data_IF_309272476016
#
_entry.id   IF_309272476016
#
_cell.length_a   1.000
_cell.length_b   1.000
_cell.length_c   1.000
_cell.angle_alpha   90.00
_cell.angle_beta   90.00
_cell.angle_gamma   90.00
#
_symmetry.space_group_name_H-M   'P 1'
#
loop_
_entity.id
_entity.type
_entity.pdbx_description
1 polymer ?
2 non-polymer ?
3 non-polymer ?
4 non-polymer ?
5 water ?
#
# COMPACT_ATOMS: atom_id res chain seq x y z
N UNK A 5 -36.44 -5.65 -14.07
CA UNK A 5 -35.03 -5.26 -14.06
C UNK A 5 -34.50 -5.22 -12.63
N UNK A 6 -33.90 -6.33 -12.20
CA UNK A 6 -33.39 -6.47 -10.84
C UNK A 6 -32.25 -5.49 -10.56
N UNK A 7 -32.36 -4.74 -9.45
CA UNK A 7 -31.34 -3.78 -9.01
C UNK A 7 -29.94 -4.40 -8.88
N UNK A 8 -29.88 -5.64 -8.44
CA UNK A 8 -28.61 -6.33 -8.26
C UNK A 8 -27.89 -6.53 -9.58
N UNK A 9 -28.66 -6.88 -10.61
CA UNK A 9 -28.11 -7.10 -11.95
C UNK A 9 -27.51 -5.83 -12.53
N UNK A 10 -28.20 -4.71 -12.30
CA UNK A 10 -27.77 -3.42 -12.80
C UNK A 10 -26.50 -2.95 -12.09
N UNK A 11 -26.39 -3.26 -10.80
CA UNK A 11 -25.21 -2.88 -10.03
C UNK A 11 -23.96 -3.58 -10.54
N UNK A 12 -24.10 -4.86 -10.89
CA UNK A 12 -22.99 -5.62 -11.44
C UNK A 12 -22.55 -5.06 -12.78
N UNK A 13 -23.53 -4.79 -13.65
CA UNK A 13 -23.25 -4.27 -14.99
C UNK A 13 -22.61 -2.90 -14.94
N UNK A 14 -23.04 -2.08 -13.99
CA UNK A 14 -22.48 -0.74 -13.82
C UNK A 14 -21.00 -0.82 -13.44
N UNK A 15 -20.68 -1.76 -12.56
CA UNK A 15 -19.29 -1.97 -12.16
C UNK A 15 -18.47 -2.53 -13.32
N UNK A 16 -19.08 -3.46 -14.06
CA UNK A 16 -18.43 -4.03 -15.24
C UNK A 16 -18.13 -2.94 -16.26
N UNK A 17 -19.08 -2.03 -16.45
CA UNK A 17 -18.88 -0.88 -17.32
C UNK A 17 -17.71 -0.02 -16.84
N UNK A 18 -17.71 0.28 -15.55
CA UNK A 18 -16.68 1.11 -14.93
C UNK A 18 -15.30 0.48 -15.09
N UNK A 19 -15.23 -0.84 -14.99
CA UNK A 19 -13.98 -1.57 -15.16
C UNK A 19 -13.57 -1.56 -16.64
N UNK A 20 -14.53 -1.77 -17.52
CA UNK A 20 -14.27 -1.80 -18.95
C UNK A 20 -13.88 -0.43 -19.50
N UNK A 21 -14.32 0.62 -18.82
CA UNK A 21 -13.90 1.98 -19.16
C UNK A 21 -12.50 2.21 -18.60
N UNK A 22 -11.50 1.76 -19.36
CA UNK A 22 -10.14 1.69 -18.86
C UNK A 22 -9.47 3.06 -18.70
N UNK A 23 -9.89 4.04 -19.50
CA UNK A 23 -9.31 5.37 -19.39
C UNK A 23 -10.14 6.28 -18.50
N UNK A 24 -11.24 5.73 -17.98
CA UNK A 24 -12.10 6.42 -17.01
C UNK A 24 -12.60 7.76 -17.51
N UNK A 25 -13.10 7.80 -18.74
CA UNK A 25 -13.59 9.04 -19.32
C UNK A 25 -15.12 9.08 -19.32
N UNK A 26 -15.75 7.97 -18.96
CA UNK A 26 -17.19 7.90 -18.86
C UNK A 26 -17.84 7.04 -19.93
N UNK A 27 -17.13 6.82 -21.03
CA UNK A 27 -17.68 6.04 -22.13
C UNK A 27 -16.74 4.92 -22.55
N UNK A 28 -17.28 3.98 -23.34
CA UNK A 28 -16.48 2.92 -23.92
C UNK A 28 -16.15 3.24 -25.38
N UNK A 29 -14.90 3.60 -25.65
CA UNK A 29 -14.49 3.80 -27.04
C UNK A 29 -14.34 2.44 -27.72
N UNK A 30 -14.08 2.46 -29.03
CA UNK A 30 -14.05 1.24 -29.81
C UNK A 30 -12.88 0.32 -29.44
N UNK A 31 -11.80 0.90 -28.94
CA UNK A 31 -10.68 0.11 -28.44
C UNK A 31 -11.13 -0.68 -27.21
N UNK A 32 -11.73 0.02 -26.25
CA UNK A 32 -12.27 -0.59 -25.05
C UNK A 32 -13.42 -1.53 -25.39
N UNK A 33 -14.24 -1.14 -26.36
CA UNK A 33 -15.35 -1.97 -26.80
C UNK A 33 -14.86 -3.27 -27.42
N UNK A 34 -13.81 -3.18 -28.23
CA UNK A 34 -13.23 -4.37 -28.84
C UNK A 34 -12.65 -5.30 -27.77
N UNK A 35 -11.92 -4.73 -26.82
CA UNK A 35 -11.31 -5.50 -25.73
C UNK A 35 -12.35 -6.29 -24.93
N UNK A 36 -13.35 -5.57 -24.41
CA UNK A 36 -14.45 -6.18 -23.66
C UNK A 36 -15.10 -7.31 -24.44
N UNK A 37 -15.52 -6.96 -25.64
CA UNK A 37 -16.28 -7.85 -26.50
C UNK A 37 -15.41 -9.00 -27.02
N UNK A 38 -14.09 -8.82 -26.94
CA UNK A 38 -13.14 -9.89 -27.28
C UNK A 38 -12.96 -10.89 -26.14
N UNK A 39 -12.69 -10.38 -24.93
CA UNK A 39 -12.43 -11.24 -23.78
C UNK A 39 -13.70 -11.96 -23.32
N UNK A 40 -14.86 -11.41 -23.66
CA UNK A 40 -16.13 -12.01 -23.27
C UNK A 40 -16.59 -13.04 -24.29
N UNK A 41 -16.22 -12.82 -25.55
CA UNK A 41 -16.63 -13.71 -26.63
C UNK A 41 -15.42 -14.25 -27.40
N UNK A 42 -15.20 -13.78 -28.62
CA UNK A 42 -14.07 -14.30 -29.40
C UNK A 42 -13.46 -13.28 -30.38
N UNK A 43 -14.27 -12.75 -31.30
CA UNK A 43 -13.77 -11.92 -32.40
C UNK A 43 -14.53 -10.59 -32.55
N UNK A 44 -13.83 -9.47 -32.31
CA UNK A 44 -14.37 -8.13 -32.61
C UNK A 44 -14.81 -7.96 -34.06
N UNK A 45 -16.14 -7.86 -34.20
CA UNK A 45 -16.89 -7.62 -35.43
C UNK A 45 -16.38 -6.47 -36.28
N UNK A 46 -16.83 -6.39 -37.53
CA UNK A 46 -16.45 -5.30 -38.44
C UNK A 46 -16.68 -3.93 -37.80
N UNK A 47 -15.68 -3.05 -37.88
CA UNK A 47 -15.69 -1.70 -37.31
C UNK A 47 -16.95 -0.91 -37.67
N UNK A 48 -17.55 -1.24 -38.81
CA UNK A 48 -18.79 -0.63 -39.23
C UNK A 48 -19.98 -1.43 -38.69
N UNK A 49 -19.84 -2.75 -38.64
CA UNK A 49 -20.86 -3.62 -38.06
C UNK A 49 -20.95 -3.40 -36.56
N UNK A 50 -20.00 -2.66 -36.02
CA UNK A 50 -20.03 -2.27 -34.62
C UNK A 50 -21.03 -1.12 -34.44
N UNK A 51 -21.08 -0.22 -35.42
CA UNK A 51 -22.05 0.88 -35.36
C UNK A 51 -23.41 0.38 -35.84
N UNK A 52 -23.45 -0.85 -36.37
CA UNK A 52 -24.72 -1.47 -36.70
C UNK A 52 -25.51 -1.73 -35.41
N UNK A 53 -24.86 -1.48 -34.28
CA UNK A 53 -25.49 -1.54 -32.97
C UNK A 53 -25.37 -0.17 -32.28
N UNK A 54 -24.29 0.54 -32.59
CA UNK A 54 -24.00 1.83 -31.97
C UNK A 54 -24.99 2.92 -32.42
N UNK A 55 -25.69 2.67 -33.53
CA UNK A 55 -26.74 3.58 -33.97
C UNK A 55 -28.12 3.08 -33.55
N UNK A 56 -28.20 1.78 -33.25
CA UNK A 56 -29.41 1.20 -32.68
C UNK A 56 -29.69 1.87 -31.33
N UNK A 57 -28.62 2.06 -30.56
CA UNK A 57 -28.70 2.77 -29.30
C UNK A 57 -29.14 4.21 -29.53
N UNK A 58 -28.61 4.82 -30.59
CA UNK A 58 -28.90 6.21 -30.92
C UNK A 58 -30.38 6.47 -31.20
N UNK A 59 -31.09 5.46 -31.68
CA UNK A 59 -32.48 5.64 -32.09
C UNK A 59 -33.45 4.98 -31.11
N UNK A 60 -33.04 4.92 -29.84
CA UNK A 60 -33.91 4.51 -28.75
C UNK A 60 -33.76 5.48 -27.60
N UNK A 61 -32.50 5.88 -27.36
CA UNK A 61 -32.17 6.84 -26.32
C UNK A 61 -31.22 7.89 -26.89
N UNK A 62 -31.16 9.06 -26.25
CA UNK A 62 -30.35 10.15 -26.75
C UNK A 62 -29.09 10.38 -25.92
N UNK A 63 -28.89 9.52 -24.92
CA UNK A 63 -27.72 9.62 -24.06
C UNK A 63 -26.98 8.29 -23.97
N UNK A 64 -27.10 7.49 -25.02
CA UNK A 64 -26.46 6.18 -25.05
C UNK A 64 -25.12 6.19 -25.76
N UNK A 65 -24.88 7.22 -26.56
CA UNK A 65 -23.62 7.38 -27.27
C UNK A 65 -23.14 8.83 -27.19
N UNK A 66 -21.93 9.03 -26.69
CA UNK A 66 -21.36 10.36 -26.57
C UNK A 66 -19.92 10.42 -27.09
N UNK A 67 -19.69 11.31 -28.06
CA UNK A 67 -18.38 11.48 -28.68
C UNK A 67 -17.83 10.15 -29.22
N UNK A 68 -18.64 9.47 -30.01
CA UNK A 68 -18.29 8.18 -30.60
C UNK A 68 -17.88 7.15 -29.53
N UNK A 69 -18.59 7.18 -28.40
CA UNK A 69 -18.33 6.27 -27.31
C UNK A 69 -19.58 5.84 -26.58
N UNK A 70 -19.71 4.55 -26.33
CA UNK A 70 -20.88 4.00 -25.64
C UNK A 70 -20.92 4.43 -24.18
N UNK A 71 -22.02 5.07 -23.78
CA UNK A 71 -22.19 5.49 -22.40
C UNK A 71 -22.71 4.35 -21.54
N UNK A 72 -22.77 4.59 -20.23
CA UNK A 72 -23.30 3.60 -19.29
C UNK A 72 -24.76 3.29 -19.60
N UNK A 73 -25.53 4.33 -19.86
CA UNK A 73 -26.94 4.18 -20.20
C UNK A 73 -27.11 3.39 -21.49
N UNK A 74 -26.21 3.59 -22.43
CA UNK A 74 -26.20 2.82 -23.66
C UNK A 74 -25.86 1.37 -23.38
N UNK A 75 -24.88 1.18 -22.50
CA UNK A 75 -24.45 -0.15 -22.09
C UNK A 75 -25.61 -0.91 -21.44
N UNK A 76 -26.29 -0.25 -20.50
CA UNK A 76 -27.44 -0.84 -19.82
C UNK A 76 -28.59 -1.09 -20.78
N UNK A 77 -28.75 -0.20 -21.76
CA UNK A 77 -29.78 -0.35 -22.78
C UNK A 77 -29.56 -1.62 -23.60
N UNK A 78 -28.31 -1.85 -23.99
CA UNK A 78 -27.96 -3.02 -24.79
C UNK A 78 -28.20 -4.31 -24.02
N UNK A 79 -28.05 -4.25 -22.70
CA UNK A 79 -28.38 -5.38 -21.83
C UNK A 79 -29.87 -5.68 -21.90
N UNK A 80 -30.68 -4.62 -21.89
CA UNK A 80 -32.13 -4.75 -21.98
C UNK A 80 -32.53 -5.34 -23.32
N UNK A 81 -31.83 -4.93 -24.38
CA UNK A 81 -32.12 -5.37 -25.73
C UNK A 81 -31.99 -6.88 -25.90
N UNK A 82 -30.99 -7.47 -25.23
CA UNK A 82 -30.74 -8.90 -25.33
C UNK A 82 -31.84 -9.71 -24.64
N UNK A 83 -32.19 -9.30 -23.42
CA UNK A 83 -33.23 -9.99 -22.67
C UNK A 83 -34.61 -9.47 -23.04
N UNK A 89 -28.63 -15.30 -21.78
CA UNK A 89 -27.38 -16.06 -21.77
C UNK A 89 -26.20 -15.17 -22.14
N UNK A 90 -26.44 -14.22 -23.04
CA UNK A 90 -25.42 -13.28 -23.48
C UNK A 90 -24.91 -12.45 -22.30
N UNK A 91 -25.82 -12.13 -21.39
CA UNK A 91 -25.49 -11.34 -20.21
C UNK A 91 -24.68 -12.15 -19.20
N UNK A 92 -25.11 -13.39 -18.95
CA UNK A 92 -24.46 -14.24 -17.97
C UNK A 92 -23.03 -14.61 -18.39
N UNK A 93 -22.78 -14.60 -19.69
CA UNK A 93 -21.42 -14.83 -20.20
C UNK A 93 -20.51 -13.69 -19.75
N UNK A 94 -21.01 -12.46 -19.91
CA UNK A 94 -20.29 -11.27 -19.48
C UNK A 94 -20.10 -11.26 -17.96
N UNK A 95 -21.16 -11.60 -17.24
CA UNK A 95 -21.13 -11.61 -15.77
C UNK A 95 -20.12 -12.61 -15.23
N UNK A 96 -20.14 -13.83 -15.76
CA UNK A 96 -19.23 -14.87 -15.33
C UNK A 96 -17.79 -14.56 -15.72
N UNK A 97 -17.62 -13.82 -16.81
CA UNK A 97 -16.30 -13.42 -17.27
C UNK A 97 -15.67 -12.41 -16.31
N UNK A 98 -16.52 -11.70 -15.58
CA UNK A 98 -16.04 -10.69 -14.63
C UNK A 98 -16.11 -11.19 -13.18
N UNK A 99 -16.29 -12.49 -13.02
CA UNK A 99 -16.16 -13.13 -11.71
C UNK A 99 -17.41 -13.21 -10.86
N UNK A 100 -18.58 -13.05 -11.46
CA UNK A 100 -19.83 -13.15 -10.72
C UNK A 100 -20.41 -14.56 -10.77
N UNK A 101 -21.20 -14.92 -9.76
CA UNK A 101 -21.87 -16.21 -9.74
C UNK A 101 -23.35 -16.07 -10.12
N UNK A 102 -24.14 -17.08 -9.79
CA UNK A 102 -25.56 -17.10 -10.14
C UNK A 102 -26.39 -16.20 -9.23
N UNK A 103 -25.77 -15.69 -8.17
CA UNK A 103 -26.47 -14.80 -7.24
C UNK A 103 -25.92 -13.37 -7.36
N UNK A 104 -25.24 -13.10 -8.46
CA UNK A 104 -24.69 -11.78 -8.75
C UNK A 104 -23.73 -11.30 -7.67
N UNK A 105 -22.95 -12.23 -7.13
CA UNK A 105 -21.89 -11.92 -6.18
C UNK A 105 -20.55 -12.38 -6.74
N UNK A 106 -19.48 -11.70 -6.34
CA UNK A 106 -18.14 -12.08 -6.80
C UNK A 106 -17.69 -13.36 -6.11
N UNK A 107 -17.27 -14.33 -6.91
CA UNK A 107 -16.87 -15.64 -6.42
C UNK A 107 -15.61 -15.58 -5.56
N UNK A 108 -15.51 -16.47 -4.55
CA UNK A 108 -14.33 -16.59 -3.70
C UNK A 108 -13.07 -16.89 -4.51
N UNK A 109 -13.23 -17.63 -5.61
CA UNK A 109 -12.12 -17.99 -6.47
C UNK A 109 -11.55 -16.75 -7.17
N UNK A 110 -12.42 -15.77 -7.42
CA UNK A 110 -12.00 -14.53 -8.07
C UNK A 110 -11.37 -13.55 -7.08
N UNK A 111 -12.03 -13.37 -5.94
CA UNK A 111 -11.59 -12.39 -4.95
C UNK A 111 -10.46 -12.90 -4.07
N UNK A 112 -10.51 -14.18 -3.70
CA UNK A 112 -9.52 -14.75 -2.80
C UNK A 112 -8.80 -15.94 -3.43
N UNK A 113 -7.91 -15.66 -4.40
CA UNK A 113 -7.18 -16.75 -5.06
C UNK A 113 -6.18 -17.41 -4.11
N UNK A 114 -5.74 -18.62 -4.46
CA UNK A 114 -4.81 -19.34 -3.61
C UNK A 114 -3.38 -18.82 -3.77
N UNK A 115 -2.86 -18.23 -2.71
CA UNK A 115 -1.47 -17.81 -2.67
C UNK A 115 -0.90 -18.07 -1.28
N UNK A 116 -0.22 -19.20 -1.12
CA UNK A 116 0.35 -19.53 0.17
C UNK A 116 1.84 -19.18 0.21
N UNK A 117 2.23 -18.51 1.27
CA UNK A 117 3.59 -18.00 1.41
C UNK A 117 4.37 -18.84 2.41
N UNK A 118 5.51 -19.39 1.97
CA UNK A 118 6.40 -20.15 2.86
C UNK A 118 6.87 -19.29 4.03
N UNK A 119 7.21 -19.93 5.17
CA UNK A 119 7.67 -19.20 6.35
C UNK A 119 8.91 -18.36 6.07
N UNK A 120 9.02 -17.22 6.75
CA UNK A 120 10.15 -16.30 6.61
C UNK A 120 10.30 -15.75 5.19
N UNK A 121 9.20 -15.74 4.44
CA UNK A 121 9.16 -15.11 3.14
C UNK A 121 8.24 -13.90 3.18
N UNK A 122 8.46 -12.94 2.27
CA UNK A 122 7.63 -11.76 2.22
C UNK A 122 6.97 -11.60 0.84
N UNK A 123 5.99 -10.72 0.76
CA UNK A 123 5.25 -10.53 -0.48
C UNK A 123 5.38 -9.10 -1.01
N UNK A 124 5.69 -9.00 -2.30
CA UNK A 124 5.81 -7.71 -2.97
C UNK A 124 5.02 -7.72 -4.27
N UNK A 125 4.77 -6.54 -4.82
CA UNK A 125 4.14 -6.43 -6.13
C UNK A 125 5.20 -6.52 -7.22
N UNK A 126 4.96 -7.32 -8.24
CA UNK A 126 5.89 -7.40 -9.36
C UNK A 126 5.81 -6.12 -10.18
N UNK A 127 6.70 -5.99 -11.17
CA UNK A 127 6.81 -4.75 -11.93
C UNK A 127 5.51 -4.36 -12.63
N UNK A 128 4.90 -5.32 -13.33
CA UNK A 128 3.68 -5.05 -14.08
C UNK A 128 2.51 -4.70 -13.16
N UNK A 129 2.54 -5.23 -11.95
CA UNK A 129 1.52 -4.91 -10.96
C UNK A 129 1.56 -3.43 -10.60
N UNK A 130 2.77 -2.92 -10.36
CA UNK A 130 2.97 -1.51 -10.08
C UNK A 130 2.48 -0.64 -11.23
N UNK A 131 2.73 -1.11 -12.45
CA UNK A 131 2.30 -0.40 -13.65
C UNK A 131 0.78 -0.26 -13.71
N UNK A 132 0.09 -1.32 -13.33
CA UNK A 132 -1.37 -1.33 -13.27
C UNK A 132 -1.86 -0.24 -12.31
N UNK A 133 -1.20 -0.14 -11.16
CA UNK A 133 -1.57 0.84 -10.15
C UNK A 133 -1.21 2.25 -10.58
N UNK A 134 -0.10 2.39 -11.32
CA UNK A 134 0.28 3.67 -11.90
C UNK A 134 -0.81 4.14 -12.87
N UNK A 135 -1.23 3.23 -13.74
CA UNK A 135 -2.31 3.50 -14.67
C UNK A 135 -3.59 3.85 -13.92
N UNK A 136 -3.94 3.01 -12.94
CA UNK A 136 -5.13 3.22 -12.12
C UNK A 136 -5.15 4.60 -11.49
N UNK A 137 -4.02 4.99 -10.90
CA UNK A 137 -3.89 6.32 -10.31
C UNK A 137 -4.14 7.42 -11.34
N UNK A 138 -3.50 7.28 -12.50
CA UNK A 138 -3.57 8.30 -13.54
C UNK A 138 -4.97 8.48 -14.11
N UNK A 139 -5.72 7.38 -14.21
CA UNK A 139 -7.08 7.43 -14.75
C UNK A 139 -8.04 8.15 -13.81
N UNK A 140 -7.69 8.19 -12.52
CA UNK A 140 -8.55 8.81 -11.53
C UNK A 140 -8.01 10.15 -11.05
N UNK A 141 -6.89 10.58 -11.62
CA UNK A 141 -6.34 11.90 -11.32
C UNK A 141 -6.74 12.87 -12.42
N UNK A 142 -8.01 13.29 -12.39
CA UNK A 142 -8.58 14.09 -13.48
C UNK A 142 -8.02 15.51 -13.54
N UNK A 143 -7.65 16.07 -12.40
CA UNK A 143 -7.10 17.43 -12.38
C UNK A 143 -5.59 17.42 -12.59
N UNK A 144 -5.02 16.21 -12.71
CA UNK A 144 -3.62 16.03 -13.07
C UNK A 144 -2.65 16.72 -12.12
N UNK A 145 -2.90 16.60 -10.82
CA UNK A 145 -2.04 17.23 -9.83
C UNK A 145 -1.21 16.21 -9.04
N UNK A 146 -1.16 14.98 -9.56
CA UNK A 146 -0.40 13.89 -8.95
C UNK A 146 -0.81 13.64 -7.49
N UNK A 147 -2.10 13.81 -7.22
CA UNK A 147 -2.65 13.53 -5.90
C UNK A 147 -4.14 13.21 -6.02
N UNK A 148 -4.62 12.29 -5.21
CA UNK A 148 -6.02 11.89 -5.26
C UNK A 148 -6.86 12.60 -4.21
N UNK A 149 -7.70 13.53 -4.68
CA UNK A 149 -8.64 14.22 -3.82
C UNK A 149 -9.68 13.22 -3.31
N UNK A 150 -10.37 13.57 -2.21
CA UNK A 150 -11.45 12.72 -1.68
C UNK A 150 -12.50 12.34 -2.73
N UNK A 151 -12.84 13.28 -3.61
CA UNK A 151 -13.80 13.02 -4.67
C UNK A 151 -13.24 12.04 -5.71
N UNK A 152 -11.95 12.18 -6.00
CA UNK A 152 -11.28 11.28 -6.93
C UNK A 152 -11.14 9.90 -6.31
N UNK A 153 -10.95 9.86 -5.00
CA UNK A 153 -10.86 8.60 -4.27
C UNK A 153 -12.20 7.87 -4.26
N UNK A 154 -13.27 8.61 -3.98
CA UNK A 154 -14.62 8.04 -3.99
C UNK A 154 -14.94 7.47 -5.36
N UNK A 155 -14.49 8.17 -6.39
CA UNK A 155 -14.66 7.71 -7.77
C UNK A 155 -13.95 6.38 -7.99
N UNK A 156 -12.75 6.25 -7.43
CA UNK A 156 -11.99 5.01 -7.52
C UNK A 156 -12.68 3.87 -6.79
N UNK A 157 -13.26 4.17 -5.64
CA UNK A 157 -13.85 3.15 -4.78
C UNK A 157 -15.26 2.76 -5.22
N UNK A 158 -15.68 3.23 -6.40
CA UNK A 158 -17.01 2.91 -6.92
C UNK A 158 -17.11 1.45 -7.34
N UNK A 159 -15.96 0.82 -7.56
CA UNK A 159 -15.92 -0.61 -7.90
C UNK A 159 -15.65 -1.45 -6.66
N UNK A 160 -15.74 -0.81 -5.49
CA UNK A 160 -15.58 -1.49 -4.22
C UNK A 160 -16.92 -1.62 -3.50
N UNK A 161 -17.19 -2.79 -2.90
CA UNK A 161 -18.43 -3.01 -2.15
C UNK A 161 -18.44 -2.21 -0.84
N UNK A 162 -17.26 -1.83 -0.38
CA UNK A 162 -17.12 -1.00 0.81
C UNK A 162 -15.88 -0.11 0.68
N UNK A 163 -15.75 0.88 1.55
CA UNK A 163 -14.58 1.74 1.54
C UNK A 163 -13.36 0.97 2.06
N UNK A 164 -12.37 0.74 1.17
CA UNK A 164 -11.21 -0.10 1.46
C UNK A 164 -10.17 0.59 2.34
N UNK A 165 -10.17 1.91 2.36
CA UNK A 165 -9.18 2.65 3.13
C UNK A 165 -9.81 3.55 4.18
N UNK A 166 -9.43 3.34 5.43
CA UNK A 166 -9.79 4.26 6.49
C UNK A 166 -9.02 5.55 6.30
N UNK A 167 -9.46 6.62 6.96
CA UNK A 167 -8.76 7.91 6.83
C UNK A 167 -7.47 7.99 7.65
N UNK A 168 -7.03 6.87 8.22
CA UNK A 168 -5.73 6.79 8.88
C UNK A 168 -4.61 6.56 7.86
N UNK A 169 -4.98 6.14 6.65
CA UNK A 169 -4.03 5.91 5.57
C UNK A 169 -3.28 7.19 5.22
N UNK A 170 -3.93 8.33 5.45
CA UNK A 170 -3.34 9.64 5.14
C UNK A 170 -2.18 10.03 6.05
N UNK A 171 -1.87 9.18 7.03
CA UNK A 171 -0.70 9.39 7.89
C UNK A 171 0.16 8.14 7.92
N UNK A 172 -0.05 7.27 6.95
CA UNK A 172 0.76 6.09 6.78
C UNK A 172 1.68 6.30 5.58
N UNK A 173 1.20 7.06 4.62
CA UNK A 173 1.94 7.32 3.39
C UNK A 173 2.07 8.82 3.11
N UNK A 174 2.76 9.16 2.03
CA UNK A 174 3.01 10.54 1.67
C UNK A 174 1.75 11.25 1.18
N UNK A 175 1.53 12.45 1.67
CA UNK A 175 0.40 13.28 1.26
C UNK A 175 0.89 14.68 0.89
N UNK A 176 0.04 15.45 0.21
CA UNK A 176 0.41 16.82 -0.17
C UNK A 176 0.09 17.82 0.93
N UNK A 177 -0.04 19.09 0.53
CA UNK A 177 -0.35 20.17 1.46
C UNK A 177 -1.69 19.96 2.15
N UNK A 178 -2.67 19.51 1.39
CA UNK A 178 -4.04 19.36 1.90
C UNK A 178 -4.26 18.01 2.57
N UNK A 179 -3.23 17.17 2.54
CA UNK A 179 -3.32 15.85 3.14
C UNK A 179 -3.90 14.81 2.19
N UNK A 180 -3.85 15.11 0.90
CA UNK A 180 -4.32 14.19 -0.13
C UNK A 180 -3.22 13.22 -0.52
N UNK A 181 -3.57 11.94 -0.62
CA UNK A 181 -2.60 10.91 -0.97
C UNK A 181 -1.93 11.20 -2.31
N UNK A 182 -0.61 11.38 -2.29
CA UNK A 182 0.14 11.67 -3.50
C UNK A 182 0.32 10.42 -4.35
N UNK A 183 1.01 10.58 -5.47
CA UNK A 183 1.28 9.48 -6.38
C UNK A 183 2.16 8.42 -5.72
N UNK A 184 3.25 8.85 -5.10
CA UNK A 184 4.16 7.93 -4.42
C UNK A 184 3.51 7.35 -3.16
N UNK A 185 2.70 8.17 -2.49
CA UNK A 185 1.99 7.71 -1.31
C UNK A 185 0.98 6.64 -1.67
N UNK A 186 0.41 6.78 -2.86
CA UNK A 186 -0.55 5.82 -3.38
C UNK A 186 0.10 4.45 -3.58
N UNK A 187 1.27 4.44 -4.22
CA UNK A 187 2.02 3.21 -4.42
C UNK A 187 2.50 2.64 -3.09
N UNK A 188 2.90 3.51 -2.19
CA UNK A 188 3.39 3.10 -0.87
C UNK A 188 2.32 2.37 -0.07
N UNK A 189 1.07 2.78 -0.24
CA UNK A 189 -0.04 2.17 0.49
C UNK A 189 -0.34 0.77 -0.02
N UNK A 190 -0.22 0.57 -1.32
CA UNK A 190 -0.41 -0.74 -1.91
C UNK A 190 0.76 -1.66 -1.58
N UNK A 191 1.96 -1.11 -1.60
CA UNK A 191 3.17 -1.83 -1.21
C UNK A 191 3.04 -2.34 0.22
N UNK A 192 2.60 -1.46 1.11
CA UNK A 192 2.40 -1.78 2.50
C UNK A 192 1.32 -2.84 2.72
N UNK A 193 0.23 -2.70 1.98
CA UNK A 193 -0.88 -3.64 2.08
C UNK A 193 -0.47 -5.02 1.58
N UNK A 194 0.29 -5.04 0.49
CA UNK A 194 0.78 -6.29 -0.08
C UNK A 194 1.69 -7.02 0.91
N UNK A 195 2.51 -6.25 1.62
CA UNK A 195 3.44 -6.81 2.59
C UNK A 195 2.72 -7.39 3.80
N UNK A 196 1.93 -6.56 4.47
CA UNK A 196 1.25 -6.96 5.70
C UNK A 196 0.10 -7.93 5.47
N UNK A 197 -0.82 -7.57 4.57
CA UNK A 197 -2.02 -8.36 4.35
C UNK A 197 -2.21 -8.61 2.85
N UNK A 198 -1.50 -9.61 2.34
CA UNK A 198 -1.47 -9.86 0.90
C UNK A 198 -2.82 -10.31 0.35
N UNK A 199 -3.62 -11.00 1.17
CA UNK A 199 -4.91 -11.50 0.70
C UNK A 199 -5.95 -10.37 0.67
N UNK A 200 -5.68 -9.30 1.40
CA UNK A 200 -6.52 -8.11 1.32
C UNK A 200 -6.20 -7.35 0.03
N UNK A 201 -4.91 -7.29 -0.29
CA UNK A 201 -4.44 -6.65 -1.51
C UNK A 201 -4.99 -7.37 -2.73
N UNK A 202 -4.97 -8.71 -2.67
CA UNK A 202 -5.50 -9.53 -3.75
C UNK A 202 -7.00 -9.29 -3.93
N UNK A 203 -7.70 -9.14 -2.81
CA UNK A 203 -9.12 -8.88 -2.83
C UNK A 203 -9.42 -7.52 -3.46
N UNK A 204 -8.57 -6.55 -3.18
CA UNK A 204 -8.75 -5.20 -3.72
C UNK A 204 -8.41 -5.16 -5.21
N UNK A 205 -7.39 -5.92 -5.61
CA UNK A 205 -7.01 -6.02 -7.01
C UNK A 205 -8.14 -6.64 -7.81
N UNK A 206 -8.88 -7.56 -7.18
CA UNK A 206 -10.03 -8.17 -7.80
C UNK A 206 -11.13 -7.14 -8.04
N UNK A 207 -11.32 -6.26 -7.07
CA UNK A 207 -12.32 -5.20 -7.17
C UNK A 207 -12.01 -4.26 -8.33
N UNK A 208 -10.73 -4.04 -8.58
CA UNK A 208 -10.28 -3.17 -9.67
C UNK A 208 -10.28 -3.92 -11.00
N UNK A 209 -10.53 -5.23 -10.95
CA UNK A 209 -10.57 -6.04 -12.14
C UNK A 209 -9.20 -6.25 -12.75
N UNK A 210 -8.19 -6.35 -11.89
CA UNK A 210 -6.81 -6.52 -12.32
C UNK A 210 -6.61 -7.75 -13.20
N UNK A 211 -7.08 -8.89 -12.73
CA UNK A 211 -6.91 -10.16 -13.44
C UNK A 211 -7.58 -10.14 -14.81
N UNK A 212 -8.69 -9.40 -14.90
CA UNK A 212 -9.44 -9.32 -16.14
C UNK A 212 -8.75 -8.42 -17.17
N UNK A 213 -8.33 -7.24 -16.72
CA UNK A 213 -7.73 -6.25 -17.61
C UNK A 213 -6.33 -6.65 -18.05
N UNK A 214 -5.58 -7.31 -17.18
CA UNK A 214 -4.24 -7.77 -17.52
C UNK A 214 -4.28 -9.17 -18.10
N UNK A 215 -5.48 -9.76 -18.11
CA UNK A 215 -5.73 -11.07 -18.70
C UNK A 215 -4.82 -12.14 -18.13
N UNK A 216 -4.86 -12.32 -16.81
CA UNK A 216 -4.04 -13.35 -16.16
C UNK A 216 -4.91 -14.32 -15.38
N UNK A 217 -4.27 -15.36 -14.83
CA UNK A 217 -4.97 -16.46 -14.19
C UNK A 217 -5.71 -16.03 -12.92
N UNK A 218 -5.06 -15.20 -12.11
CA UNK A 218 -5.67 -14.72 -10.87
C UNK A 218 -5.01 -13.42 -10.41
N UNK A 219 -5.51 -12.87 -9.32
CA UNK A 219 -4.94 -11.64 -8.76
C UNK A 219 -3.56 -11.93 -8.19
N UNK A 220 -3.33 -13.19 -7.83
CA UNK A 220 -2.05 -13.62 -7.24
C UNK A 220 -0.90 -13.49 -8.22
N UNK A 221 -1.21 -13.25 -9.49
CA UNK A 221 -0.18 -13.08 -10.51
C UNK A 221 0.52 -11.73 -10.38
N UNK A 222 0.02 -10.89 -9.47
CA UNK A 222 0.60 -9.57 -9.24
C UNK A 222 1.64 -9.62 -8.12
N UNK A 223 1.67 -10.73 -7.39
CA UNK A 223 2.48 -10.83 -6.19
C UNK A 223 3.78 -11.60 -6.39
N UNK A 224 4.89 -10.97 -6.01
CA UNK A 224 6.18 -11.64 -5.98
C UNK A 224 6.46 -12.16 -4.57
N UNK A 225 6.72 -13.45 -4.45
CA UNK A 225 7.03 -14.05 -3.16
C UNK A 225 8.54 -14.22 -3.00
N UNK A 226 9.13 -13.46 -2.09
CA UNK A 226 10.57 -13.48 -1.86
C UNK A 226 11.02 -14.81 -1.27
N UNK A 227 12.32 -15.07 -1.32
CA UNK A 227 12.86 -16.32 -0.79
C UNK A 227 13.01 -16.26 0.72
N UNK A 228 13.37 -17.39 1.32
CA UNK A 228 13.53 -17.50 2.76
C UNK A 228 14.56 -16.49 3.27
N UNK A 229 14.20 -15.80 4.35
CA UNK A 229 15.09 -14.83 4.99
C UNK A 229 16.39 -15.50 5.43
N UNK A 230 16.30 -16.77 5.82
CA UNK A 230 17.47 -17.53 6.23
C UNK A 230 18.51 -17.59 5.12
N UNK A 231 18.06 -17.89 3.91
CA UNK A 231 18.94 -17.97 2.76
C UNK A 231 19.61 -16.64 2.48
N UNK A 232 18.88 -15.55 2.69
CA UNK A 232 19.43 -14.21 2.53
C UNK A 232 20.62 -13.97 3.46
N UNK A 233 20.62 -14.65 4.60
CA UNK A 233 21.68 -14.47 5.58
C UNK A 233 22.87 -15.38 5.33
N UNK A 234 22.62 -16.58 4.81
CA UNK A 234 23.72 -17.45 4.39
C UNK A 234 24.43 -16.81 3.21
N UNK A 235 23.65 -16.49 2.18
CA UNK A 235 24.17 -15.85 0.98
C UNK A 235 24.69 -14.44 1.28
N UNK A 236 24.26 -13.90 2.41
CA UNK A 236 24.66 -12.57 2.86
C UNK A 236 24.29 -11.50 1.84
N UNK A 237 23.17 -11.69 1.16
CA UNK A 237 22.64 -10.70 0.23
C UNK A 237 21.16 -10.98 -0.04
N UNK A 238 20.42 -9.92 -0.39
CA UNK A 238 18.99 -10.05 -0.60
C UNK A 238 18.54 -9.38 -1.89
N UNK A 239 17.33 -9.72 -2.34
CA UNK A 239 16.75 -9.11 -3.53
C UNK A 239 15.47 -8.38 -3.18
N UNK A 240 15.14 -8.34 -1.90
CA UNK A 240 13.95 -7.66 -1.42
C UNK A 240 14.02 -6.15 -1.64
N UNK A 241 12.86 -5.54 -1.87
CA UNK A 241 12.79 -4.09 -2.03
C UNK A 241 12.05 -3.45 -0.86
N UNK A 242 11.38 -4.27 -0.08
CA UNK A 242 10.61 -3.80 1.07
C UNK A 242 11.14 -4.40 2.37
N UNK A 243 11.55 -3.53 3.29
CA UNK A 243 12.06 -3.98 4.58
C UNK A 243 11.23 -3.39 5.72
N UNK A 244 10.95 -4.21 6.73
CA UNK A 244 10.18 -3.75 7.88
C UNK A 244 11.06 -3.48 9.08
N UNK A 245 10.81 -2.33 9.73
CA UNK A 245 11.52 -1.98 10.95
C UNK A 245 10.54 -1.75 12.10
N UNK A 246 10.73 -2.49 13.19
CA UNK A 246 9.91 -2.31 14.38
C UNK A 246 10.47 -1.21 15.28
N UNK A 247 9.62 -0.25 15.61
CA UNK A 247 10.03 0.89 16.45
C UNK A 247 9.59 0.69 17.89
N UNK A 248 10.55 0.39 18.76
CA UNK A 248 10.26 0.04 20.15
C UNK A 248 10.83 1.05 21.14
N UNK A 249 10.03 1.42 22.14
CA UNK A 249 10.46 2.35 23.17
C UNK A 249 9.35 2.59 24.18
N UNK A 250 9.67 3.22 25.30
CA UNK A 250 8.68 3.50 26.33
C UNK A 250 7.59 4.45 25.88
N UNK A 251 6.60 4.64 26.73
CA UNK A 251 5.45 5.50 26.45
C UNK A 251 5.90 6.95 26.23
N UNK A 252 5.41 7.56 25.16
CA UNK A 252 5.72 8.95 24.83
C UNK A 252 7.21 9.24 24.68
N UNK A 253 7.96 8.27 24.18
CA UNK A 253 9.39 8.45 23.97
C UNK A 253 9.67 9.06 22.60
N UNK A 254 8.64 9.20 21.79
CA UNK A 254 8.76 9.85 20.49
C UNK A 254 8.67 8.90 19.30
N UNK A 255 8.07 7.73 19.52
CA UNK A 255 7.96 6.71 18.48
C UNK A 255 7.12 7.17 17.29
N UNK A 256 5.97 7.77 17.56
CA UNK A 256 5.09 8.25 16.51
C UNK A 256 5.74 9.38 15.71
N UNK A 257 6.57 10.16 16.39
CA UNK A 257 7.29 11.25 15.74
C UNK A 257 8.29 10.74 14.73
N UNK A 258 8.82 9.55 14.99
CA UNK A 258 9.75 8.91 14.07
C UNK A 258 9.03 8.48 12.79
N UNK A 259 7.85 7.88 12.97
CA UNK A 259 7.05 7.40 11.85
C UNK A 259 6.66 8.52 10.90
N UNK A 260 6.23 9.65 11.45
CA UNK A 260 5.79 10.78 10.65
C UNK A 260 6.97 11.51 10.02
N UNK A 261 8.15 11.36 10.60
CA UNK A 261 9.36 11.96 10.06
C UNK A 261 9.74 11.30 8.74
N UNK A 262 9.40 10.02 8.61
CA UNK A 262 9.61 9.29 7.37
C UNK A 262 8.73 9.85 6.26
N UNK A 263 7.59 10.41 6.66
CA UNK A 263 6.65 11.01 5.72
C UNK A 263 6.96 12.49 5.52
N UNK A 264 8.09 12.94 6.07
CA UNK A 264 8.55 14.30 5.88
C UNK A 264 7.78 15.34 6.67
N UNK A 265 7.22 14.93 7.80
CA UNK A 265 6.44 15.84 8.63
C UNK A 265 7.17 16.17 9.93
N UNK A 266 7.34 17.47 10.20
CA UNK A 266 7.94 17.90 11.45
C UNK A 266 6.92 17.93 12.58
N UNK A 267 7.38 18.19 13.80
CA UNK A 267 6.52 18.18 14.98
C UNK A 267 5.36 19.17 14.86
N UNK A 268 5.60 20.29 14.18
CA UNK A 268 4.56 21.27 13.93
C UNK A 268 3.45 20.68 13.06
N UNK A 269 3.86 20.05 11.96
CA UNK A 269 2.93 19.43 11.02
C UNK A 269 2.19 18.26 11.66
N UNK A 270 2.85 17.59 12.60
CA UNK A 270 2.29 16.41 13.26
C UNK A 270 1.16 16.75 14.23
N UNK A 271 1.19 17.97 14.76
CA UNK A 271 0.24 18.36 15.80
C UNK A 271 -1.19 18.52 15.29
N UNK A 272 -1.35 18.50 13.96
CA UNK A 272 -2.67 18.71 13.36
C UNK A 272 -3.35 17.39 13.00
N UNK A 273 -2.67 16.29 13.30
CA UNK A 273 -3.19 14.92 13.12
C UNK A 273 -4.25 14.60 14.20
N UNK A 274 -5.34 13.96 13.79
CA UNK A 274 -6.57 13.96 14.61
C UNK A 274 -6.88 12.72 15.48
N UNK A 275 -8.11 12.70 16.01
CA UNK A 275 -8.83 11.49 16.48
C UNK A 275 -8.32 10.14 15.92
N UNK A 276 -8.96 9.62 14.88
CA UNK A 276 -8.45 8.41 14.25
C UNK A 276 -7.51 8.47 13.01
N UNK A 277 -7.05 9.64 12.56
CA UNK A 277 -5.81 9.73 11.74
C UNK A 277 -4.60 8.94 12.22
N UNK A 278 -4.43 8.76 13.53
CA UNK A 278 -3.19 8.16 14.03
C UNK A 278 -2.98 6.75 13.51
N UNK A 279 -1.99 6.59 12.64
CA UNK A 279 -1.59 5.29 12.15
C UNK A 279 -0.43 4.78 13.01
N UNK A 280 -0.21 3.47 12.97
CA UNK A 280 0.90 2.88 13.70
C UNK A 280 1.82 2.19 12.71
N UNK A 281 1.62 2.55 11.45
CA UNK A 281 2.53 2.19 10.37
C UNK A 281 2.89 3.45 9.59
N UNK A 282 4.04 3.41 8.92
CA UNK A 282 4.48 4.51 8.08
C UNK A 282 5.49 3.99 7.07
N UNK A 283 5.19 4.18 5.79
CA UNK A 283 6.03 3.64 4.73
C UNK A 283 6.42 4.70 3.71
N UNK A 284 7.67 4.63 3.25
CA UNK A 284 8.17 5.54 2.23
C UNK A 284 9.39 4.97 1.53
N UNK A 285 9.74 5.54 0.39
CA UNK A 285 10.93 5.12 -0.34
C UNK A 285 12.19 5.68 0.31
N UNK A 286 13.22 4.85 0.38
CA UNK A 286 14.51 5.27 0.92
C UNK A 286 15.64 4.83 -0.01
N UNK A 287 16.59 5.71 -0.26
CA UNK A 287 17.71 5.38 -1.13
C UNK A 287 18.95 4.96 -0.35
N UNK A 288 19.40 3.73 -0.60
CA UNK A 288 20.61 3.21 0.02
C UNK A 288 21.67 2.94 -1.04
N UNK A 289 22.73 3.76 -1.03
CA UNK A 289 23.83 3.64 -1.99
C UNK A 289 23.35 3.62 -3.44
N UNK A 290 22.32 4.41 -3.73
CA UNK A 290 21.79 4.50 -5.08
C UNK A 290 20.67 3.52 -5.35
N UNK A 291 20.46 2.59 -4.42
CA UNK A 291 19.38 1.61 -4.56
C UNK A 291 18.11 2.11 -3.89
N UNK A 292 17.01 2.14 -4.63
CA UNK A 292 15.74 2.55 -4.07
C UNK A 292 15.05 1.38 -3.39
N UNK A 293 14.70 1.56 -2.12
CA UNK A 293 14.02 0.53 -1.34
C UNK A 293 12.85 1.12 -0.57
N UNK A 294 11.91 0.27 -0.18
CA UNK A 294 10.80 0.68 0.68
C UNK A 294 11.11 0.40 2.14
N UNK A 295 10.95 1.41 2.99
CA UNK A 295 11.09 1.21 4.43
C UNK A 295 9.72 1.20 5.09
N UNK A 296 9.47 0.16 5.88
CA UNK A 296 8.17 -0.05 6.49
C UNK A 296 8.29 0.01 8.02
N UNK A 297 7.88 1.12 8.60
CA UNK A 297 8.00 1.31 10.05
C UNK A 297 6.73 0.90 10.78
N UNK A 298 6.90 0.09 11.82
CA UNK A 298 5.79 -0.32 12.67
C UNK A 298 5.98 0.21 14.09
N UNK A 299 5.07 1.08 14.52
CA UNK A 299 5.11 1.64 15.86
C UNK A 299 4.60 0.65 16.90
N UNK A 300 5.50 0.15 17.73
CA UNK A 300 5.13 -0.76 18.80
C UNK A 300 4.81 0.00 20.08
N UNK A 301 3.53 0.25 20.32
CA UNK A 301 3.08 0.89 21.55
C UNK A 301 3.52 0.05 22.74
N UNK A 302 3.96 0.70 23.81
CA UNK A 302 4.46 -0.02 24.97
C UNK A 302 3.40 -0.91 25.58
N UNK A 303 3.64 -2.22 25.51
CA UNK A 303 2.71 -3.20 26.06
C UNK A 303 3.39 -3.99 27.17
N UNK A 304 2.62 -4.87 27.81
CA UNK A 304 3.15 -5.70 28.88
C UNK A 304 4.03 -6.81 28.31
N UNK A 305 3.83 -7.13 27.04
CA UNK A 305 4.57 -8.22 26.41
C UNK A 305 5.12 -7.85 25.04
N UNK A 306 6.31 -8.37 24.73
CA UNK A 306 6.83 -8.34 23.38
C UNK A 306 6.71 -9.74 22.77
N UNK A 307 5.65 -9.95 22.00
CA UNK A 307 5.40 -11.24 21.38
C UNK A 307 6.41 -11.51 20.26
N UNK A 308 6.50 -12.77 19.84
CA UNK A 308 7.34 -13.14 18.71
C UNK A 308 6.89 -12.37 17.47
N UNK A 309 5.60 -12.08 17.43
CA UNK A 309 4.98 -11.34 16.33
C UNK A 309 5.61 -9.96 16.12
N UNK A 310 5.72 -9.19 17.21
CA UNK A 310 6.14 -7.80 17.11
C UNK A 310 7.63 -7.59 17.34
N UNK A 311 8.40 -8.67 17.26
CA UNK A 311 9.85 -8.56 17.35
C UNK A 311 10.53 -9.08 16.09
N UNK A 312 9.72 -9.64 15.19
CA UNK A 312 10.24 -10.12 13.92
C UNK A 312 10.23 -9.00 12.88
N UNK A 313 11.44 -8.64 12.42
CA UNK A 313 11.61 -7.59 11.43
C UNK A 313 13.00 -7.70 10.81
N UNK A 314 13.31 -6.82 9.87
CA UNK A 314 14.60 -6.85 9.19
C UNK A 314 15.61 -5.96 9.90
N UNK A 315 15.11 -5.06 10.74
CA UNK A 315 15.97 -4.18 11.53
C UNK A 315 15.15 -3.58 12.69
N UNK A 316 15.77 -3.45 13.85
CA UNK A 316 15.08 -2.94 15.03
C UNK A 316 15.51 -1.52 15.37
N UNK A 317 14.54 -0.65 15.61
CA UNK A 317 14.81 0.71 16.05
C UNK A 317 14.39 0.88 17.50
N UNK A 318 15.36 0.79 18.41
CA UNK A 318 15.10 1.02 19.83
C UNK A 318 15.24 2.49 20.15
N UNK A 319 14.11 3.13 20.47
CA UNK A 319 14.06 4.56 20.70
C UNK A 319 13.96 4.91 22.18
N UNK A 320 14.75 5.89 22.62
CA UNK A 320 14.62 6.41 23.98
C UNK A 320 14.62 7.94 23.96
N UNK A 321 14.16 8.54 25.05
CA UNK A 321 14.00 9.98 25.14
C UNK A 321 15.10 10.60 25.99
N UNK A 322 15.87 11.51 25.40
CA UNK A 322 17.00 12.14 26.10
C UNK A 322 16.53 13.04 27.25
N UNK A 323 15.26 13.40 27.25
CA UNK A 323 14.70 14.20 28.33
C UNK A 323 14.10 13.30 29.41
N UNK A 324 14.08 12.00 29.14
CA UNK A 324 13.55 11.03 30.09
C UNK A 324 14.66 10.14 30.64
N UNK A 325 14.94 10.25 31.94
CA UNK A 325 16.03 9.51 32.58
C UNK A 325 15.77 8.01 32.70
N UNK A 326 14.53 7.59 32.51
CA UNK A 326 14.17 6.17 32.67
C UNK A 326 13.93 5.48 31.33
N UNK A 327 14.01 6.23 30.24
CA UNK A 327 13.64 5.72 28.93
C UNK A 327 14.63 4.68 28.39
N UNK A 328 15.93 4.91 28.61
CA UNK A 328 16.95 4.03 28.03
C UNK A 328 17.02 2.66 28.71
N UNK A 329 16.63 2.61 29.98
CA UNK A 329 16.64 1.34 30.72
C UNK A 329 15.77 0.31 30.01
N UNK A 330 14.69 0.78 29.40
CA UNK A 330 13.77 -0.07 28.68
C UNK A 330 14.40 -0.63 27.40
N UNK A 331 15.10 0.22 26.67
CA UNK A 331 15.79 -0.19 25.45
C UNK A 331 16.82 -1.27 25.75
N UNK A 332 17.57 -1.09 26.84
CA UNK A 332 18.57 -2.06 27.25
C UNK A 332 17.89 -3.36 27.68
N UNK A 333 16.77 -3.23 28.38
CA UNK A 333 16.01 -4.38 28.85
C UNK A 333 15.50 -5.23 27.69
N UNK A 334 14.81 -4.58 26.76
CA UNK A 334 14.23 -5.26 25.61
C UNK A 334 15.32 -5.87 24.72
N UNK A 335 16.46 -5.18 24.63
CA UNK A 335 17.57 -5.67 23.81
C UNK A 335 18.16 -6.96 24.37
N UNK A 336 18.52 -6.94 25.64
CA UNK A 336 19.04 -8.13 26.32
C UNK A 336 18.04 -9.29 26.25
N UNK A 337 16.78 -8.94 26.14
CA UNK A 337 15.69 -9.89 26.24
C UNK A 337 15.32 -10.55 24.91
N UNK A 338 15.58 -9.85 23.80
CA UNK A 338 15.06 -10.30 22.51
C UNK A 338 16.02 -10.17 21.33
N UNK A 339 16.94 -9.22 21.38
CA UNK A 339 17.78 -8.94 20.22
C UNK A 339 19.27 -9.06 20.50
N UNK A 340 19.62 -9.44 21.73
CA UNK A 340 21.02 -9.58 22.12
C UNK A 340 21.73 -10.65 21.29
N UNK A 341 21.21 -11.87 21.32
CA UNK A 341 21.75 -12.94 20.49
C UNK A 341 20.83 -13.21 19.31
N UNK A 342 20.53 -12.16 18.57
CA UNK A 342 19.65 -12.26 17.42
C UNK A 342 20.38 -11.93 16.13
N UNK A 343 19.93 -12.53 15.04
CA UNK A 343 20.47 -12.26 13.72
C UNK A 343 19.99 -10.92 13.20
N UNK A 344 19.04 -10.33 13.92
CA UNK A 344 18.43 -9.06 13.53
C UNK A 344 19.27 -7.87 14.00
N UNK A 345 19.62 -6.98 13.06
CA UNK A 345 20.38 -5.76 13.36
C UNK A 345 19.58 -4.82 14.26
N UNK A 346 20.28 -4.01 15.05
CA UNK A 346 19.62 -3.13 16.00
C UNK A 346 20.27 -1.74 16.05
N UNK A 347 19.42 -0.72 16.01
CA UNK A 347 19.89 0.66 16.07
C UNK A 347 19.21 1.43 17.20
N UNK A 348 20.00 2.05 18.06
CA UNK A 348 19.46 2.85 19.16
C UNK A 348 19.39 4.32 18.75
N UNK A 349 18.22 4.93 18.96
CA UNK A 349 18.00 6.31 18.57
C UNK A 349 17.69 7.21 19.77
N UNK A 350 18.50 8.23 19.96
CA UNK A 350 18.27 9.22 21.01
C UNK A 350 17.33 10.32 20.52
N UNK A 351 16.03 10.10 20.69
CA UNK A 351 15.02 10.99 20.15
C UNK A 351 14.85 12.26 20.99
N UNK A 352 14.11 13.22 20.44
CA UNK A 352 13.88 14.51 21.07
C UNK A 352 15.19 15.21 21.44
N UNK A 353 16.17 15.10 20.55
CA UNK A 353 17.50 15.65 20.79
C UNK A 353 17.51 17.17 20.86
N UNK A 354 16.40 17.79 20.48
CA UNK A 354 16.25 19.23 20.58
C UNK A 354 16.05 19.66 22.03
N UNK A 355 15.71 18.70 22.89
CA UNK A 355 15.51 18.96 24.30
C UNK A 355 16.81 18.78 25.09
N UNK A 356 16.85 19.29 26.31
CA UNK A 356 18.02 19.16 27.15
C UNK A 356 18.28 17.71 27.51
N UNK A 357 19.52 17.27 27.31
CA UNK A 357 19.90 15.88 27.57
C UNK A 357 20.17 15.64 29.05
N UNK A 358 19.36 14.81 29.68
CA UNK A 358 19.54 14.46 31.08
C UNK A 358 20.35 13.19 31.23
N UNK A 359 20.64 12.82 32.48
CA UNK A 359 21.36 11.58 32.75
C UNK A 359 20.40 10.39 32.82
N UNK A 360 20.71 9.34 32.06
CA UNK A 360 19.92 8.12 32.11
C UNK A 360 20.26 7.33 33.37
N UNK A 361 19.24 6.87 34.07
CA UNK A 361 19.43 6.23 35.37
C UNK A 361 19.99 4.82 35.27
N UNK A 362 20.07 4.31 34.05
CA UNK A 362 20.65 2.99 33.81
C UNK A 362 22.12 2.99 34.23
N UNK A 363 22.62 1.82 34.63
CA UNK A 363 23.97 1.71 35.17
C UNK A 363 25.04 2.08 34.15
N UNK A 364 24.82 1.73 32.89
CA UNK A 364 25.78 2.04 31.84
C UNK A 364 25.19 3.11 30.90
N UNK A 365 26.07 3.87 30.26
CA UNK A 365 25.64 4.93 29.35
C UNK A 365 25.28 4.34 27.99
N UNK A 366 24.36 5.01 27.26
CA UNK A 366 23.95 4.58 25.93
C UNK A 366 25.13 4.36 24.98
N UNK A 367 26.14 5.23 25.07
CA UNK A 367 27.34 5.10 24.25
C UNK A 367 28.10 3.82 24.59
N UNK A 368 28.37 3.63 25.88
CA UNK A 368 29.09 2.45 26.34
C UNK A 368 28.32 1.16 26.06
N UNK A 369 27.00 1.24 26.18
CA UNK A 369 26.14 0.09 25.94
C UNK A 369 26.24 -0.38 24.49
N UNK A 370 26.18 0.57 23.56
CA UNK A 370 26.27 0.27 22.14
C UNK A 370 27.68 -0.25 21.79
N UNK A 371 28.68 0.37 22.39
CA UNK A 371 30.07 -0.05 22.18
C UNK A 371 30.28 -1.47 22.67
N UNK A 372 29.65 -1.79 23.79
CA UNK A 372 29.80 -3.10 24.42
C UNK A 372 29.15 -4.22 23.61
N UNK A 373 28.01 -3.93 23.00
CA UNK A 373 27.24 -4.95 22.29
C UNK A 373 27.37 -4.86 20.77
N UNK A 374 28.47 -4.28 20.30
CA UNK A 374 28.80 -4.23 18.87
C UNK A 374 27.71 -3.55 18.04
N UNK A 375 27.10 -2.52 18.61
CA UNK A 375 26.08 -1.74 17.90
C UNK A 375 26.67 -0.43 17.40
N UNK A 376 26.01 0.20 16.41
CA UNK A 376 26.38 1.56 16.05
C UNK A 376 26.14 2.50 17.23
N UNK A 377 26.89 3.61 17.30
CA UNK A 377 26.67 4.60 18.36
C UNK A 377 25.24 5.14 18.33
N UNK A 378 24.71 5.57 19.48
CA UNK A 378 23.36 6.12 19.55
C UNK A 378 23.17 7.28 18.58
N UNK A 379 22.14 7.20 17.75
CA UNK A 379 21.89 8.21 16.74
C UNK A 379 20.98 9.31 17.26
N UNK A 380 21.48 10.54 17.29
CA UNK A 380 20.68 11.69 17.69
C UNK A 380 19.63 11.99 16.63
N UNK A 381 18.40 12.21 17.08
CA UNK A 381 17.31 12.49 16.16
C UNK A 381 16.29 13.46 16.76
N UNK A 382 15.71 14.29 15.91
CA UNK A 382 14.62 15.17 16.32
C UNK A 382 13.69 15.44 15.14
N UNK A 383 12.40 15.45 15.40
CA UNK A 383 11.43 15.75 14.37
C UNK A 383 10.93 17.19 14.53
N UNK A 384 11.36 17.82 15.61
CA UNK A 384 11.00 19.22 15.87
C UNK A 384 11.95 20.15 15.12
N UNK A 385 11.75 20.27 13.81
CA UNK A 385 12.58 21.12 12.98
C UNK A 385 11.73 22.10 12.18
N UNK A 386 12.37 23.13 11.62
CA UNK A 386 11.67 24.14 10.84
C UNK A 386 11.09 23.53 9.57
N UNK A 387 11.92 22.83 8.82
CA UNK A 387 11.47 22.14 7.62
C UNK A 387 11.23 20.66 7.93
N UNK A 388 11.37 19.81 6.90
CA UNK A 388 11.24 18.37 7.08
C UNK A 388 12.40 17.84 7.90
N UNK A 389 12.13 16.88 8.80
CA UNK A 389 13.17 16.27 9.63
C UNK A 389 14.22 15.54 8.78
N UNK A 390 15.37 15.25 9.38
CA UNK A 390 16.43 14.54 8.69
C UNK A 390 16.06 13.08 8.50
N UNK A 391 16.31 12.55 7.31
CA UNK A 391 16.00 11.15 7.00
C UNK A 391 17.23 10.26 7.18
N UNK A 392 18.20 10.75 7.95
CA UNK A 392 19.46 10.04 8.15
C UNK A 392 19.28 8.66 8.79
N UNK A 393 18.49 8.60 9.86
CA UNK A 393 18.29 7.35 10.58
C UNK A 393 17.53 6.34 9.71
N UNK A 394 16.70 6.83 8.81
CA UNK A 394 15.92 5.97 7.93
C UNK A 394 16.81 5.32 6.88
N UNK A 395 17.78 6.08 6.38
CA UNK A 395 18.75 5.56 5.43
C UNK A 395 19.63 4.52 6.13
N UNK A 396 20.00 4.81 7.37
CA UNK A 396 20.84 3.90 8.15
C UNK A 396 20.10 2.61 8.49
N UNK A 397 18.85 2.73 8.89
CA UNK A 397 18.02 1.57 9.21
C UNK A 397 17.86 0.64 8.00
N UNK A 398 17.59 1.24 6.84
CA UNK A 398 17.42 0.47 5.62
C UNK A 398 18.73 -0.20 5.21
N UNK A 399 19.83 0.53 5.36
CA UNK A 399 21.16 0.02 5.05
C UNK A 399 21.49 -1.20 5.91
N UNK A 400 21.19 -1.11 7.20
CA UNK A 400 21.43 -2.20 8.14
C UNK A 400 20.53 -3.39 7.81
N UNK A 401 19.34 -3.11 7.30
CA UNK A 401 18.40 -4.17 6.94
C UNK A 401 18.87 -4.93 5.70
N UNK A 402 19.47 -4.20 4.76
CA UNK A 402 19.98 -4.81 3.54
C UNK A 402 21.29 -5.54 3.79
N UNK A 403 22.16 -4.92 4.57
CA UNK A 403 23.48 -5.46 4.85
C UNK A 403 23.70 -5.57 6.37
N UNK A 404 23.16 -6.64 6.97
CA UNK A 404 23.08 -6.87 8.42
C UNK A 404 24.39 -6.65 9.19
N UNK A 405 25.37 -7.50 8.97
CA UNK A 405 26.57 -7.52 9.82
C UNK A 405 27.70 -6.62 9.31
N UNK A 406 27.44 -5.86 8.25
CA UNK A 406 28.48 -4.98 7.71
C UNK A 406 28.54 -3.67 8.50
X LIG B 1 5.06 8.04 21.37
X LIG B 1 4.80 7.54 19.98
X LIG B 1 6.10 7.23 22.07
X LIG B 1 3.80 8.13 22.17
X LIG B 1 5.63 9.52 21.12
X LIG B 1 5.03 10.72 20.23
X LIG B 1 5.66 10.68 18.87
X LIG B 1 3.53 10.74 20.37
X LIG B 1 5.65 11.96 21.05
X LIG B 1 5.38 12.11 22.45
X LIG B 1 5.39 13.57 22.86
X LIG B 1 6.69 14.11 22.62
X LIG B 1 4.41 14.48 22.12
X LIG B 1 3.88 15.48 23.00
X LIG B 1 5.27 15.11 21.04
X LIG B 1 4.81 16.40 20.63
X LIG B 1 6.62 15.23 21.75
X LIG B 1 7.76 15.10 20.80
X LIG B 1 7.87 14.13 19.88
X LIG B 1 9.00 14.21 19.11
X LIG B 1 9.62 15.29 19.58
X LIG B 1 10.89 15.98 19.22
X LIG B 1 11.72 15.67 18.35
X LIG B 1 11.08 17.05 20.00
X LIG B 1 10.29 17.52 20.99
X LIG B 1 10.75 18.64 21.61
X LIG B 1 9.13 16.98 21.38
X LIG B 1 8.83 15.90 20.67
X LIG C 1 1.88 7.68 23.45
X LIG D 1 1.98 5.48 20.76
X LIG D 1 2.70 5.90 19.52
X LIG D 1 0.86 4.53 20.46
X LIG D 1 1.52 6.66 21.56
X LIG D 1 3.02 4.76 21.75
X LIG D 1 3.02 4.62 23.35
X LIG D 1 3.04 6.01 23.93
X LIG D 1 4.02 3.62 23.78
X LIG D 1 1.54 4.01 23.56
X LIG D 1 1.20 3.48 24.83
X LIG D 1 -0.31 3.45 25.07
X LIG D 1 -0.95 2.66 24.08
X LIG D 1 -0.76 2.90 26.42
X LIG D 1 -1.87 3.63 26.94
X LIG D 1 -1.15 1.46 26.08
X LIG D 1 -2.10 0.90 26.98
X LIG D 1 -1.75 1.65 24.69
X LIG D 1 -1.73 0.40 23.89
X LIG D 1 -0.77 -0.56 23.93
X LIG D 1 -1.01 -1.61 23.12
X LIG D 1 -2.18 -1.32 22.55
X LIG D 1 -3.04 -2.03 21.57
X LIG D 1 -2.84 -3.13 21.01
X LIG D 1 -4.15 -1.32 21.30
X LIG D 1 -4.50 -0.14 21.81
X LIG D 1 -5.69 0.35 21.36
X LIG D 1 -3.80 0.58 22.70
X LIG D 1 -2.67 -0.03 23.05
X LIG E 1 -13.34 4.96 -22.04
X LIG F 1 -6.08 14.85 -8.38
#
# INVERSE_FOLDING_TARGET
>A
EEKEMKPACIKALTRIFKISDQDNDGTLNDAELNFFQRICFNTPLAPQALEDVKNVVRKHISDGVADSGLTLKGFLFLHTLFIQRGRHETTWTVLRRFGYDDDLDLTPEYLFPLLKIPPDCTTELNHHAYLFLQSTFDKHDLDRDCALSPDELKDLFKVFPYIPWGPDVNNTVCTNERGWITYQGFLSQWTLTTYLDVQRCLEYLGYLGYSILTEQESQASAVTVTRDKKIDLQKKQTQRNVFRCNVIGVKNCGKSGVLQALLGRNLMRQKKIREDHKSYYAINTVYVYGQEKYLLLHDISESEFLTEAEIICDVVCLVYDVSNPKSFEYCARIFKQHFMDSRIPCLIVAAKSDLHEVKQEYSISPTDFCRKHKMPPPQAFTCNTADAPSKDIFVKLTTMAMYPHVTQADLKSSTFLEHHHHHH
>B hetero
1 GDP PB O1B O2B O3B O3A PA O1A O2A O5' C5' C4' O4' C3' O3' C2' O2' C1' N9 C8 N7 C5 C6 O6 N1 C2 N2 N3 C4
>C hetero
1 MG MG
>D hetero
1 GDP PB O1B O2B O3B O3A PA O1A O2A O5' C5' C4' O4' C3' O3' C2' O2' C1' N9 C8 N7 C5 C6 O6 N1 C2 N2 N3 C4
>E hetero
1 CA CA
>F hetero
1 CA CA
#
